data_IF_674539483598
#
_entry.id   IF_674539483598
#
_cell.length_a   1.000
_cell.length_b   1.000
_cell.length_c   1.000
_cell.angle_alpha   90.00
_cell.angle_beta   90.00
_cell.angle_gamma   90.00
#
_symmetry.space_group_name_H-M   'P 1'
#
loop_
_entity.id
_entity.type
_entity.pdbx_description
1 polymer ?
#
# COMPACT_ATOMS: atom_id res chain seq x y z
N UNK A 1 -21.23 16.15 51.31
CA UNK A 1 -20.94 14.71 50.78
C UNK A 1 -19.56 14.46 50.36
N UNK A 2 -18.60 13.71 50.94
CA UNK A 2 -17.81 13.04 50.30
C UNK A 2 -17.86 12.61 49.01
N UNK A 3 -17.39 12.74 48.17
CA UNK A 3 -17.19 12.22 46.40
C UNK A 3 -16.37 10.95 46.49
N UNK A 4 -17.18 9.34 46.36
CA UNK A 4 -16.41 8.66 46.76
C UNK A 4 -15.54 8.45 45.08
N UNK A 5 -14.24 8.64 44.64
CA UNK A 5 -13.36 8.21 43.71
C UNK A 5 -13.72 6.55 43.62
N UNK A 6 -14.49 6.36 42.66
CA UNK A 6 -15.05 5.21 42.11
C UNK A 6 -13.34 4.73 41.27
N UNK A 7 -12.51 4.60 41.70
CA UNK A 7 -11.60 3.97 40.85
C UNK A 7 -12.14 2.63 40.23
N UNK A 8 -12.78 2.53 39.23
CA UNK A 8 -12.72 1.63 38.15
C UNK A 8 -11.85 0.25 38.52
N UNK A 9 -11.90 -0.85 39.20
CA UNK A 9 -11.09 -1.82 40.05
C UNK A 9 -10.50 -2.28 38.43
N UNK A 10 -9.49 -2.43 38.02
CA UNK A 10 -8.95 -3.09 36.92
C UNK A 10 -9.03 -4.22 37.01
N UNK A 11 -9.36 -4.85 36.05
CA UNK A 11 -10.34 -6.47 35.89
C UNK A 11 -8.87 -7.36 35.34
N UNK A 12 -7.68 -6.90 35.04
CA UNK A 12 -6.83 -7.75 34.72
C UNK A 12 -6.79 -7.76 33.20
N UNK A 13 -8.10 -7.85 32.82
CA UNK A 13 -8.57 -8.44 30.88
C UNK A 13 -7.93 -6.95 30.00
N UNK A 14 -7.19 -6.94 29.32
CA UNK A 14 -6.06 -5.80 28.50
C UNK A 14 -7.41 -5.19 28.25
N UNK A 15 -8.14 -5.96 27.28
CA UNK A 15 -9.44 -5.76 26.15
C UNK A 15 -10.33 -4.42 26.94
N UNK A 16 -10.75 -4.71 28.38
CA UNK A 16 -11.77 -4.38 29.21
C UNK A 16 -11.24 -3.09 29.84
N UNK A 17 -9.38 -3.16 30.34
CA UNK A 17 -8.93 -2.14 31.00
C UNK A 17 -8.08 -1.16 30.05
N UNK A 18 -8.14 -1.61 28.75
CA UNK A 18 -7.08 -0.68 27.56
C UNK A 18 -6.09 -0.15 28.23
N UNK A 19 -5.15 -0.97 28.87
CA UNK A 19 -3.47 -0.13 29.45
C UNK A 19 -3.16 0.54 28.66
N UNK A 20 -3.08 0.30 27.36
CA UNK A 20 -2.18 1.36 26.73
C UNK A 20 -2.71 2.73 26.38
N UNK A 21 -4.30 3.12 26.22
CA UNK A 21 -4.66 3.96 26.23
C UNK A 21 -4.07 5.52 27.25
N UNK A 22 -3.37 5.27 28.36
CA UNK A 22 -2.49 6.13 28.52
C UNK A 22 -1.34 6.77 28.18
N UNK A 23 -0.75 6.11 27.02
CA UNK A 23 0.29 6.32 25.98
C UNK A 23 -0.43 7.46 25.06
N UNK A 24 -1.22 7.35 24.47
CA UNK A 24 -2.42 8.04 23.78
C UNK A 24 -1.97 9.45 23.68
N UNK A 25 -2.00 10.56 22.77
CA UNK A 25 -2.02 11.75 22.66
C UNK A 25 -3.31 11.89 23.50
N UNK A 26 -3.69 13.56 23.99
CA UNK A 26 -4.98 13.55 24.69
C UNK A 26 -6.54 14.02 23.55
N UNK A 27 -6.43 14.01 21.95
CA UNK A 27 -6.53 14.39 21.15
C UNK A 27 -7.06 13.31 20.71
N UNK A 28 -6.52 11.88 21.09
CA UNK A 28 -6.95 10.37 20.79
C UNK A 28 -7.64 9.84 21.78
N UNK A 29 -7.65 10.42 22.95
CA UNK A 29 -8.04 9.97 24.22
C UNK A 29 -9.94 10.41 23.95
N UNK A 30 -10.14 11.53 23.43
CA UNK A 30 -11.17 12.34 23.07
C UNK A 30 -11.87 11.42 22.01
N UNK A 31 -11.78 10.79 21.70
CA UNK A 31 -12.10 9.90 19.85
C UNK A 31 -11.96 10.44 18.87
N UNK A 32 -11.86 9.31 18.19
CA UNK A 32 -11.44 9.69 16.87
C UNK A 32 -12.63 9.26 16.67
N UNK A 33 -13.58 10.21 15.21
CA UNK A 33 -14.39 9.75 14.29
C UNK A 33 -13.81 9.40 13.15
N UNK A 34 -13.93 8.28 12.35
CA UNK A 34 -14.00 8.03 11.42
C UNK A 34 -14.20 8.57 10.11
N UNK A 35 -13.89 9.43 9.32
CA UNK A 35 -14.34 10.11 8.09
C UNK A 35 -15.46 9.32 7.28
N UNK A 36 -17.20 9.83 6.83
CA UNK A 36 -17.81 9.00 6.03
C UNK A 36 -18.02 9.46 4.24
N UNK A 37 -16.24 9.19 4.07
CA UNK A 37 -15.64 9.65 2.90
C UNK A 37 -15.64 8.62 2.37
N UNK A 38 -15.72 8.83 0.80
CA UNK A 38 -15.05 8.01 -0.38
C UNK A 38 -13.41 7.99 -0.37
N UNK A 39 -12.83 6.66 -0.75
CA UNK A 39 -11.29 7.07 -0.51
C UNK A 39 -10.75 8.51 -1.78
N UNK A 40 -11.31 8.87 -2.18
CA UNK A 40 -11.22 9.65 -3.54
C UNK A 40 -11.44 11.15 -2.67
N UNK A 41 -12.61 10.98 -2.36
CA UNK A 41 -12.82 12.37 -1.25
C UNK A 41 -11.88 12.40 -0.06
N UNK A 42 -11.44 11.69 0.55
CA UNK A 42 -10.78 11.59 1.47
C UNK A 42 -9.29 12.42 1.21
N UNK A 43 -9.12 11.77 -0.09
CA UNK A 43 -7.21 12.48 -0.60
C UNK A 43 -7.50 13.73 -0.79
N UNK A 44 -8.88 14.31 -1.87
CA UNK A 44 -8.96 15.33 -1.93
C UNK A 44 -9.21 16.12 -0.78
N UNK A 45 -9.68 16.42 -0.54
CA UNK A 45 -9.74 17.46 1.01
C UNK A 45 -8.63 17.31 1.43
N UNK A 46 -7.57 16.19 1.51
CA UNK A 46 -6.07 16.71 1.92
C UNK A 46 -5.24 16.90 0.82
N UNK A 47 -5.84 17.25 -0.08
CA UNK A 47 -4.72 17.78 -1.41
C UNK A 47 -3.97 18.77 -0.66
N UNK A 48 -2.83 19.31 -0.75
CA UNK A 48 -2.25 20.52 -0.68
C UNK A 48 -2.31 21.56 -1.55
N UNK A 49 -2.96 21.03 -2.41
CA UNK A 49 -2.85 21.80 -4.13
C UNK A 49 -3.19 21.72 -5.29
N UNK A 50 -3.79 21.53 -6.51
CA UNK A 50 -3.23 21.11 -7.81
C UNK A 50 -2.17 20.57 -8.64
N UNK A 51 -0.97 22.38 -8.11
CA UNK A 51 -0.17 22.21 -8.94
C UNK A 51 1.51 21.46 -7.82
N UNK A 52 0.33 21.26 -6.76
CA UNK A 52 1.66 20.67 -5.80
C UNK A 52 1.97 19.12 -6.32
N UNK A 53 3.27 18.55 -6.54
CA UNK A 53 3.56 17.32 -6.88
C UNK A 53 3.41 16.06 -6.05
N UNK A 54 2.32 15.36 -6.17
CA UNK A 54 1.65 13.91 -5.58
C UNK A 54 2.38 12.99 -5.17
N UNK A 55 3.30 12.59 -6.73
CA UNK A 55 3.98 11.42 -6.85
C UNK A 55 5.45 12.00 -7.67
N UNK A 56 6.73 11.33 -7.33
CA UNK A 56 7.36 11.37 -8.23
C UNK A 56 8.02 9.78 -8.90
N UNK A 57 8.28 9.57 -9.98
CA UNK A 57 8.31 8.14 -10.59
C UNK A 57 9.27 8.48 -11.72
N UNK A 58 10.70 7.89 -11.53
CA UNK A 58 11.81 8.03 -12.07
C UNK A 58 11.53 9.29 -12.97
N UNK A 59 11.90 10.21 -12.52
CA UNK A 59 12.35 11.73 -13.12
C UNK A 59 11.47 12.70 -13.57
N UNK A 60 10.22 11.69 -13.05
CA UNK A 60 8.63 12.52 -13.48
C UNK A 60 8.48 12.94 -12.49
N UNK A 61 8.03 14.60 -12.23
CA UNK A 61 6.81 14.80 -11.03
C UNK A 61 5.69 14.80 -11.80
N UNK A 62 4.35 13.81 -10.67
CA UNK A 62 3.21 14.35 -11.55
C UNK A 62 2.74 14.91 -10.22
N UNK A 63 2.07 15.83 -10.64
CA UNK A 63 0.75 17.19 -9.90
C UNK A 63 -0.91 16.20 -9.38
N UNK A 64 -1.47 16.60 -8.56
CA UNK A 64 -2.27 16.22 -8.16
C UNK A 64 -3.54 17.14 -8.80
N UNK A 65 -3.51 17.97 -9.83
CA UNK A 65 -4.33 17.99 -11.01
C UNK A 65 -4.05 16.85 -12.16
N UNK A 66 -3.20 16.31 -12.13
CA UNK A 66 -3.12 15.28 -13.33
C UNK A 66 -3.57 13.79 -12.49
N UNK A 67 -3.45 13.72 -11.62
CA UNK A 67 -3.57 12.63 -10.89
C UNK A 67 -4.96 12.71 -10.75
N UNK A 68 -6.18 13.78 -10.76
CA UNK A 68 -7.66 13.75 -10.61
C UNK A 68 -7.94 13.86 -12.40
N UNK A 69 -7.05 14.35 -13.26
CA UNK A 69 -7.44 13.67 -14.53
C UNK A 69 -7.11 12.91 -15.12
N UNK A 70 -6.43 11.84 -14.45
CA UNK A 70 -6.05 10.69 -15.06
C UNK A 70 -7.35 9.74 -14.02
N UNK A 71 -7.52 9.65 -12.92
CA UNK A 71 -8.61 9.25 -12.26
C UNK A 71 -9.80 9.32 -13.17
N UNK A 72 -10.43 10.65 -13.30
CA UNK A 72 -11.61 10.86 -14.19
C UNK A 72 -11.60 10.03 -15.77
N UNK A 73 -10.36 10.14 -15.82
CA UNK A 73 -10.32 9.41 -17.61
C UNK A 73 -10.11 7.86 -17.39
N UNK A 74 -9.69 7.39 -16.29
CA UNK A 74 -9.20 5.65 -16.07
C UNK A 74 -10.94 5.56 -15.93
N UNK A 75 -11.46 6.21 -15.46
CA UNK A 75 -13.27 5.87 -15.45
C UNK A 75 -14.22 5.85 -16.10
N UNK A 76 -13.90 6.37 -16.47
CA UNK A 76 -14.50 6.52 -18.26
C UNK A 76 -14.19 5.97 -19.06
N UNK A 77 -12.82 5.24 -19.17
CA UNK A 77 -12.29 4.21 -20.03
C UNK A 77 -12.95 2.96 -19.06
N UNK A 78 -12.54 2.49 -18.05
CA UNK A 78 -13.48 1.53 -17.20
C UNK A 78 -14.62 1.48 -17.89
N UNK A 79 -15.48 2.11 -18.00
CA UNK A 79 -17.37 2.04 -17.94
C UNK A 79 -17.27 1.68 -19.47
N UNK A 80 -15.96 2.56 -20.48
CA UNK A 80 -16.43 2.25 -22.10
C UNK A 80 -15.94 0.74 -22.43
N UNK A 81 -14.98 0.02 -21.66
CA UNK A 81 -14.92 -1.52 -21.72
C UNK A 81 -15.86 -2.70 -20.92
N UNK A 82 -16.96 -1.97 -20.27
CA UNK A 82 -17.78 -2.56 -19.63
C UNK A 82 -17.84 -3.05 -18.06
N UNK A 83 -17.02 -2.28 -17.60
CA UNK A 83 -16.58 -2.33 -15.90
C UNK A 83 -18.07 -1.40 -15.14
N UNK A 84 -18.17 -2.14 -14.44
CA UNK A 84 -19.79 -1.00 -13.40
C UNK A 84 -19.73 -1.49 -12.17
N UNK A 85 -20.89 -1.05 -11.85
CA UNK A 85 -20.97 -0.81 -10.02
C UNK A 85 -21.35 -2.94 -9.85
N UNK A 86 -20.62 -2.92 -9.13
CA UNK A 86 -20.56 -4.45 -8.26
C UNK A 86 -19.14 -5.74 -9.03
N UNK A 87 -18.95 -5.34 -10.00
CA UNK A 87 -17.72 -5.94 -10.57
C UNK A 87 -16.44 -5.99 -10.29
N UNK A 88 -15.38 -6.71 -10.07
CA UNK A 88 -14.51 -7.16 -9.51
C UNK A 88 -13.37 -6.49 -11.09
N UNK A 89 -12.44 -5.93 -10.52
CA UNK A 89 -11.35 -5.50 -11.40
C UNK A 89 -9.93 -6.37 -10.79
N UNK A 90 -9.67 -7.30 -12.13
CA UNK A 90 -8.56 -8.16 -12.05
C UNK A 90 -7.40 -7.64 -12.55
N UNK A 91 -6.29 -7.27 -11.34
CA UNK A 91 -5.36 -6.31 -11.33
C UNK A 91 -3.99 -6.82 -10.87
N UNK A 92 -3.16 -7.15 -12.34
CA UNK A 92 -1.68 -7.49 -11.89
C UNK A 92 -0.27 -6.44 -12.47
N UNK A 93 -0.92 -5.42 -11.64
CA UNK A 93 -0.05 -4.06 -11.59
C UNK A 93 1.13 -3.81 -10.87
N UNK A 94 2.47 -3.71 -10.61
CA UNK A 94 3.18 -2.77 -9.08
C UNK A 94 2.35 -1.83 -8.85
N UNK A 95 3.56 -1.46 -7.98
CA UNK A 95 3.08 0.13 -7.86
C UNK A 95 3.48 1.21 -8.21
N UNK A 96 2.63 1.68 -9.79
CA UNK A 96 2.69 2.63 -10.36
C UNK A 96 1.66 3.35 -10.40
N UNK A 97 1.78 4.92 -10.73
CA UNK A 97 0.75 5.81 -10.98
C UNK A 97 -0.08 5.61 -11.49
N UNK A 98 -0.72 4.66 -12.10
CA UNK A 98 -1.60 4.11 -12.77
C UNK A 98 -2.64 2.82 -11.83
N UNK A 99 -1.81 2.29 -11.20
CA UNK A 99 -2.40 2.13 -10.14
C UNK A 99 -3.29 2.31 -9.48
N UNK A 100 -2.68 3.67 -9.02
CA UNK A 100 -3.85 4.49 -8.15
C UNK A 100 -4.46 5.38 -8.98
N UNK A 101 -4.26 5.84 -10.12
CA UNK A 101 -5.33 6.65 -10.81
C UNK A 101 -6.83 5.20 -11.10
N UNK A 102 -6.43 4.29 -11.48
CA UNK A 102 -7.21 2.95 -11.52
C UNK A 102 -7.94 2.39 -10.06
N UNK A 103 -7.23 2.47 -9.24
CA UNK A 103 -8.13 2.09 -7.74
C UNK A 103 -9.07 3.04 -7.63
N UNK A 104 -8.77 4.54 -7.40
CA UNK A 104 -9.59 5.75 -7.31
C UNK A 104 -11.11 5.70 -8.72
N UNK A 105 -10.84 5.46 -9.50
CA UNK A 105 -11.22 5.19 -10.47
C UNK A 105 -12.01 4.33 -10.08
N UNK A 106 -12.15 2.77 -9.77
CA UNK A 106 -12.66 2.00 -9.54
C UNK A 106 -13.96 2.21 -8.34
N UNK A 107 -13.36 2.86 -7.52
CA UNK A 107 -14.02 3.38 -6.42
C UNK A 107 -15.55 4.08 -7.02
N UNK A 108 -15.07 5.52 -8.02
CA UNK A 108 -15.47 6.06 -8.74
C UNK A 108 -16.86 5.64 -9.43
N UNK A 109 -16.82 4.65 -10.20
CA UNK A 109 -17.37 3.57 -10.85
C UNK A 109 -18.07 2.42 -9.93
N UNK A 110 -18.36 2.19 -8.90
CA UNK A 110 -18.66 1.01 -7.82
C UNK A 110 -18.17 -0.13 -7.98
N UNK A 111 -16.61 -0.22 -8.69
CA UNK A 111 -16.52 -1.85 -8.74
C UNK A 111 -15.67 -1.86 -7.67
N UNK A 112 -14.87 -3.15 -7.50
CA UNK A 112 -13.84 -3.36 -6.83
C UNK A 112 -12.56 -3.56 -7.69
N UNK A 113 -11.05 -3.61 -6.91
CA UNK A 113 -10.20 -4.07 -7.38
C UNK A 113 -9.83 -5.56 -6.68
N UNK A 114 -9.38 -6.12 -7.47
CA UNK A 114 -9.14 -7.68 -7.13
C UNK A 114 -7.88 -7.68 -7.83
N UNK A 115 -6.84 -7.75 -6.56
CA UNK A 115 -5.22 -8.14 -6.12
C UNK A 115 -4.78 -9.34 -6.09
N UNK A 116 -4.40 -10.29 -6.51
CA UNK A 116 -3.67 -11.13 -6.00
C UNK A 116 -2.06 -11.18 -6.82
N UNK A 117 -0.97 -11.49 -6.20
CA UNK A 117 0.32 -11.86 -7.05
C UNK A 117 0.72 -13.07 -6.28
N UNK A 118 0.90 -14.53 -6.71
CA UNK A 118 0.99 -15.31 -6.20
C UNK A 118 1.18 -16.32 -7.66
N UNK A 119 0.66 -17.97 -7.99
CA UNK A 119 1.36 -18.51 -8.84
C UNK A 119 -0.04 -18.32 -9.91
N UNK A 120 0.38 -18.71 -11.32
CA UNK A 120 -0.47 -18.41 -12.28
C UNK A 120 -1.64 -19.08 -11.99
N UNK A 121 -1.41 -19.98 -11.90
CA UNK A 121 -2.81 -20.66 -11.29
C UNK A 121 -3.30 -19.97 -10.57
N UNK A 122 -3.55 -19.92 -9.39
CA UNK A 122 -4.16 -19.05 -8.41
C UNK A 122 -4.57 -18.32 -8.68
N UNK A 123 -3.80 -17.32 -9.49
CA UNK A 123 -4.64 -16.01 -10.37
C UNK A 123 -5.01 -15.86 -11.15
N UNK A 124 -5.30 -17.23 -12.22
CA UNK A 124 -6.56 -17.77 -12.83
C UNK A 124 -7.42 -17.62 -12.46
N UNK A 125 -7.69 -18.97 -10.64
CA UNK A 125 -8.78 -18.85 -10.15
C UNK A 125 -9.35 -18.02 -9.75
N UNK A 126 -8.63 -16.69 -9.56
CA UNK A 126 -9.44 -15.27 -8.70
C UNK A 126 -10.06 -14.71 -9.66
N UNK A 127 -9.40 -14.83 -11.05
CA UNK A 127 -9.80 -13.91 -12.39
C UNK A 127 -11.21 -14.89 -12.94
N UNK A 128 -11.46 -16.33 -12.49
CA UNK A 128 -12.08 -16.74 -12.89
C UNK A 128 -13.61 -16.63 -11.81
N UNK A 129 -13.21 -16.72 -10.58
CA UNK A 129 -13.98 -16.64 -9.67
C UNK A 129 -14.79 -15.14 -9.85
N UNK A 130 -13.79 -14.32 -9.87
CA UNK A 130 -14.57 -13.21 -10.23
C UNK A 130 -15.64 -12.66 -11.51
N UNK A 131 -15.79 -13.18 -12.53
CA UNK A 131 -16.58 -13.58 -13.63
C UNK A 131 -16.10 -12.41 -14.24
N UNK A 132 -15.15 -11.47 -14.11
CA UNK A 132 -14.15 -10.45 -15.17
C UNK A 132 -14.34 -10.90 -16.84
N UNK A 133 -14.35 -10.12 -17.65
CA UNK A 133 -14.01 -10.30 -19.04
C UNK A 133 -12.79 -9.58 -19.58
N UNK A 134 -12.10 -8.86 -18.73
CA UNK A 134 -11.08 -8.08 -18.98
C UNK A 134 -10.11 -8.19 -17.63
N UNK A 135 -8.82 -8.48 -18.14
CA UNK A 135 -7.29 -8.21 -16.68
C UNK A 135 -6.80 -7.03 -17.22
N UNK A 136 -5.77 -6.26 -16.18
CA UNK A 136 -5.29 -5.17 -16.42
C UNK A 136 -4.18 -5.41 -15.95
N UNK A 137 -3.30 -6.00 -16.58
CA UNK A 137 -1.66 -6.41 -16.32
C UNK A 137 -0.78 -5.42 -16.89
N UNK A 138 1.09 -5.58 -16.34
CA UNK A 138 1.84 -4.86 -17.28
C UNK A 138 1.94 -6.03 -18.78
N UNK A 139 2.92 -4.64 -19.44
CA UNK A 139 3.14 -5.26 -21.12
C UNK A 139 4.37 -6.97 -20.85
N UNK A 140 4.66 -6.83 -20.17
CA UNK A 140 5.53 -8.15 -19.75
C UNK A 140 4.99 -9.38 -19.10
N UNK A 141 3.65 -9.21 -19.40
CA UNK A 141 2.78 -10.33 -19.58
C UNK A 141 2.83 -11.28 -21.06
N UNK A 142 3.59 -12.57 -20.57
CA UNK A 142 3.22 -13.56 -21.69
C UNK A 142 2.24 -13.76 -22.68
N UNK A 143 2.58 -14.52 -23.88
CA UNK A 143 1.50 -14.63 -24.43
C UNK A 143 0.98 -15.84 -24.04
N UNK A 144 1.79 -16.79 -23.61
CA UNK A 144 1.22 -18.02 -22.80
C UNK A 144 0.38 -18.12 -21.87
N UNK A 145 0.99 -17.33 -20.84
CA UNK A 145 0.20 -17.04 -20.04
C UNK A 145 -1.81 -15.90 -20.20
N UNK A 146 -1.22 -14.89 -20.80
CA UNK A 146 -2.67 -14.30 -21.55
C UNK A 146 -3.66 -15.64 -22.47
N UNK A 147 -2.98 -16.28 -22.78
CA UNK A 147 -4.23 -17.43 -23.63
C UNK A 147 -4.73 -18.28 -22.71
N UNK A 148 -3.89 -18.31 -21.41
CA UNK A 148 -4.26 -19.15 -20.07
C UNK A 148 -5.52 -18.57 -19.51
N UNK A 149 -5.22 -17.34 -19.31
CA UNK A 149 -6.27 -16.74 -18.28
C UNK A 149 -7.96 -16.49 -19.45
N UNK A 150 -7.03 -16.50 -21.07
CA UNK A 150 -9.04 -16.41 -21.78
C UNK A 150 -8.91 -17.92 -22.18
N UNK A 151 -8.28 -18.69 -21.92
CA UNK A 151 -9.08 -20.26 -22.22
C UNK A 151 -9.75 -20.99 -20.26
N UNK A 152 -8.89 -20.78 -19.36
CA UNK A 152 -9.36 -21.31 -17.93
C UNK A 152 -10.49 -20.48 -17.22
N UNK A 153 -10.61 -19.04 -17.48
CA UNK A 153 -10.99 -17.71 -16.55
C UNK A 153 -11.99 -16.86 -17.79
N UNK A 154 -12.16 -17.37 -19.06
CA UNK A 154 -12.76 -17.28 -20.29
C UNK A 154 -13.21 -15.49 -20.04
N UNK A 155 -12.07 -14.89 -19.95
CA UNK A 155 -11.61 -13.18 -20.42
C UNK A 155 -11.89 -13.40 -22.12
N UNK A 156 -12.41 -11.72 -22.01
CA UNK A 156 -11.78 -11.72 -23.39
C UNK A 156 -10.48 -11.15 -23.87
N UNK A 157 -9.54 -10.69 -23.04
CA UNK A 157 -8.67 -9.73 -23.02
C UNK A 157 -8.21 -9.13 -21.84
N UNK A 158 -6.98 -8.43 -21.92
CA UNK A 158 -6.05 -7.46 -21.36
C UNK A 158 -6.36 -6.07 -21.83
N UNK A 159 -6.28 -4.97 -20.54
CA UNK A 159 -5.26 -4.30 -20.77
C UNK A 159 -3.83 -3.74 -20.44
N UNK A 160 -3.01 -3.82 -21.36
CA UNK A 160 -1.56 -4.08 -21.07
C UNK A 160 -0.79 -2.60 -20.80
N UNK A 161 -0.18 -2.25 -19.70
CA UNK A 161 0.66 -1.21 -19.29
C UNK A 161 2.01 -1.44 -19.36
N UNK A 162 2.78 -0.23 -19.94
CA UNK A 162 4.09 -0.51 -20.11
C UNK A 162 4.49 -0.03 -18.56
N UNK A 163 5.50 -0.58 -17.90
CA UNK A 163 5.91 0.63 -16.67
C UNK A 163 7.32 1.59 -16.59
N UNK A 164 6.86 2.06 -17.88
CA UNK A 164 7.57 3.22 -18.10
C UNK A 164 7.23 4.61 -18.92
N UNK A 165 5.68 3.94 -19.05
CA UNK A 165 4.48 4.98 -19.62
C UNK A 165 4.34 6.39 -19.08
N UNK A 166 4.36 6.25 -17.45
CA UNK A 166 4.78 7.33 -16.69
C UNK A 166 6.01 8.20 -16.57
N UNK A 167 6.85 7.31 -16.68
CA UNK A 167 8.58 7.26 -16.45
C UNK A 167 9.15 8.25 -17.68
N UNK A 168 9.76 9.29 -17.04
CA UNK A 168 10.84 9.99 -17.88
C UNK A 168 12.68 8.62 -17.98
N UNK A 169 12.95 8.11 -19.06
CA UNK A 169 13.43 7.70 -19.46
C UNK A 169 14.98 7.68 -19.27
N UNK A 170 15.33 9.29 -18.74
CA UNK A 170 15.99 9.82 -18.02
C UNK A 170 16.34 9.98 -16.65
N UNK A 171 15.20 9.66 -16.12
CA UNK A 171 15.40 9.16 -15.14
C UNK A 171 15.04 8.05 -14.22
N UNK A 172 15.59 7.23 -15.01
CA UNK A 172 14.78 5.90 -15.12
C UNK A 172 16.80 5.22 -14.58
N UNK A 173 17.15 4.42 -13.36
CA UNK A 173 18.39 4.34 -13.18
C UNK A 173 18.62 3.04 -13.97
N UNK A 174 19.98 2.79 -14.24
CA UNK A 174 20.32 1.51 -14.89
C UNK A 174 20.27 0.44 -14.49
N UNK A 175 20.17 0.46 -12.88
CA UNK A 175 20.18 -1.02 -12.48
C UNK A 175 18.46 -1.56 -12.28
N UNK A 176 17.82 -0.12 -12.27
CA UNK A 176 16.10 -0.52 -12.59
C UNK A 176 16.15 -0.81 -13.47
N UNK A 177 16.54 -0.34 -15.05
CA UNK A 177 16.38 -0.63 -16.72
C UNK A 177 16.62 -2.05 -16.67
N UNK A 178 18.07 -2.62 -15.73
CA UNK A 178 18.38 -3.60 -16.30
C UNK A 178 17.56 -4.81 -15.49
N UNK A 179 16.87 -4.41 -14.52
CA UNK A 179 15.81 -5.40 -13.97
C UNK A 179 14.66 -4.94 -14.33
N UNK A 180 14.11 -4.23 -15.20
CA UNK A 180 13.02 -3.81 -15.89
C UNK A 180 13.18 -5.07 -16.99
N UNK A 181 14.37 -4.71 -17.96
CA UNK A 181 14.29 -5.65 -19.14
C UNK A 181 14.37 -7.50 -18.80
N UNK A 182 14.98 -7.67 -17.37
CA UNK A 182 14.98 -8.98 -17.31
C UNK A 182 13.29 -9.00 -17.07
N UNK A 183 12.02 -8.67 -17.24
CA UNK A 183 11.25 -9.18 -16.77
C UNK A 183 10.66 -9.01 -18.21
N UNK A 184 10.81 -8.97 -18.82
CA UNK A 184 10.57 -9.42 -20.61
C UNK A 184 11.05 -10.55 -21.14
N UNK A 185 10.67 -11.53 -20.78
CA UNK A 185 11.16 -12.52 -21.46
C UNK A 185 10.32 -13.19 -22.98
N UNK A 186 8.95 -12.77 -23.35
CA UNK A 186 8.57 -13.20 -24.76
C UNK A 186 7.76 -11.85 -24.87
N UNK A 187 8.03 -11.23 -26.03
CA UNK A 187 8.08 -9.76 -26.22
C UNK A 187 6.70 -9.87 -27.41
N UNK A 188 5.92 -8.58 -27.65
CA UNK A 188 4.82 -8.36 -26.51
C UNK A 188 3.78 -9.11 -26.75
N UNK A 189 3.05 -9.12 -25.50
CA UNK A 189 1.52 -9.49 -25.60
C UNK A 189 0.36 -8.66 -26.37
N UNK A 190 1.19 -7.62 -27.18
CA UNK A 190 -0.09 -6.97 -27.92
C UNK A 190 0.13 -7.93 -29.23
N UNK A 191 -1.72 -7.99 -29.86
CA UNK A 191 -2.48 -9.16 -30.20
C UNK A 191 -4.07 -8.19 -30.39
N UNK A 192 -4.99 -9.18 -30.93
CA UNK A 192 -6.22 -8.99 -31.18
C UNK A 192 -6.81 -9.00 -29.61
N UNK A 193 -6.41 -9.70 -28.66
CA UNK A 193 -6.85 -9.77 -27.58
C UNK A 193 -6.36 -8.59 -26.68
N UNK A 194 -5.77 -7.95 -26.54
CA UNK A 194 -4.99 -6.79 -25.77
C UNK A 194 -5.07 -5.63 -26.30
N UNK A 195 -5.05 -4.64 -25.39
CA UNK A 195 -5.26 -3.18 -25.38
C UNK A 195 -4.42 -2.47 -24.64
N UNK A 196 -3.47 -1.55 -25.31
CA UNK A 196 -2.58 -1.02 -24.53
C UNK A 196 -3.11 0.46 -23.79
N UNK A 197 -2.50 0.66 -22.22
CA UNK A 197 -2.96 1.60 -21.78
C UNK A 197 -3.72 2.72 -22.65
N UNK A 198 -2.92 3.42 -23.58
CA UNK A 198 -3.31 4.68 -23.90
C UNK A 198 -4.45 4.68 -25.07
N UNK A 199 -4.30 2.97 -25.55
CA UNK A 199 -5.97 2.79 -26.02
C UNK A 199 -7.34 2.83 -25.20
N UNK A 200 -6.48 2.13 -24.67
CA UNK A 200 -7.65 2.50 -23.23
C UNK A 200 -8.48 3.49 -23.01
N UNK A 201 -7.35 4.28 -22.41
CA UNK A 201 -7.42 6.21 -21.90
C UNK A 201 -8.03 6.53 -23.18
N UNK A 202 -7.96 6.30 -24.84
CA UNK A 202 -8.47 6.95 -25.46
C UNK A 202 -9.90 6.62 -25.77
N UNK A 203 -10.27 5.27 -25.38
CA UNK A 203 -11.64 4.53 -24.66
C UNK A 203 -12.36 5.68 -23.98
N UNK A 204 -12.09 6.04 -22.92
CA UNK A 204 -12.51 7.16 -21.71
C UNK A 204 -12.51 8.28 -22.56
N UNK A 205 -11.99 9.05 -23.21
CA UNK A 205 -12.12 10.34 -23.99
C UNK A 205 -13.23 10.50 -24.92
N UNK A 206 -13.64 9.24 -25.48
CA UNK A 206 -14.95 8.91 -26.14
C UNK A 206 -16.37 8.80 -25.56
N UNK A 207 -16.00 8.35 -24.01
CA UNK A 207 -17.19 7.93 -23.47
C UNK A 207 -18.00 8.81 -22.84
N UNK A 208 -19.38 9.02 -23.42
CA UNK A 208 -20.22 9.95 -23.26
C UNK A 208 -21.37 9.56 -22.27
N UNK A 209 -21.26 8.31 -21.69
CA UNK A 209 -22.02 7.93 -20.20
C UNK A 209 -21.95 7.89 -18.86
N UNK A 210 -22.62 7.88 -18.41
CA UNK A 210 -22.90 7.68 -16.80
C UNK A 210 -21.65 7.13 -16.28
N UNK A 211 -20.74 7.92 -15.32
CA UNK A 211 -19.75 7.13 -15.27
C UNK A 211 -19.68 6.81 -13.55
N UNK A 212 -20.22 7.94 -12.65
CA UNK A 212 -19.84 7.44 -11.39
C UNK A 212 -21.78 6.40 -11.03
N UNK A 213 -20.93 6.41 -10.19
CA UNK A 213 -21.80 5.29 -9.24
C UNK A 213 -22.21 5.91 -7.95
N UNK A 214 -23.59 5.76 -7.57
CA UNK A 214 -24.29 6.17 -5.97
C UNK A 214 -22.88 5.71 -5.02
N UNK A 215 -23.14 7.08 -4.53
CA UNK A 215 -21.94 7.02 -2.87
C UNK A 215 -22.74 6.40 -1.72
N UNK A 216 -21.43 4.77 -1.82
CA UNK A 216 -21.50 3.62 -0.73
C UNK A 216 -20.07 3.22 -0.41
N UNK A 217 -19.78 4.23 1.12
CA UNK A 217 -18.56 3.98 1.70
C UNK A 217 -18.60 2.81 2.13
N UNK A 218 -19.48 1.80 2.16
CA UNK A 218 -19.24 0.26 2.65
C UNK A 218 -19.14 -0.48 1.70
N UNK A 219 -19.58 -0.07 0.17
CA UNK A 219 -19.58 -1.08 -0.61
C UNK A 219 -18.03 -1.79 -0.89
N UNK A 220 -18.03 -2.86 -1.32
CA UNK A 220 -16.43 -3.26 -1.46
C UNK A 220 -15.65 -2.75 -2.74
N UNK A 221 -14.29 -2.15 -2.32
CA UNK A 221 -13.62 -1.44 -3.30
C UNK A 221 -12.06 -2.13 -3.33
N UNK A 222 -11.39 -2.60 -2.79
CA UNK A 222 -10.22 -3.82 -2.67
C UNK A 222 -10.25 -4.85 -1.87
N UNK A 223 -10.13 -6.21 -2.61
CA UNK A 223 -10.17 -7.40 -2.76
C UNK A 223 -8.58 -7.94 -2.70
N UNK A 224 -8.14 -8.34 -1.61
CA UNK A 224 -6.42 -8.78 -1.52
C UNK A 224 -6.96 -10.64 -1.00
N UNK A 225 -5.80 -11.00 -1.16
CA UNK A 225 -5.31 -12.51 -0.61
C UNK A 225 -4.31 -12.97 0.58
N UNK A 226 -4.70 -13.26 1.25
CA UNK A 226 -4.18 -13.43 2.59
C UNK A 226 -2.86 -14.64 2.05
N UNK A 227 -1.93 -14.40 2.74
CA UNK A 227 -0.50 -15.58 2.60
C UNK A 227 -0.81 -17.28 2.71
N UNK A 228 -1.54 -17.21 3.26
CA UNK A 228 -2.01 -18.85 3.45
C UNK A 228 -0.99 -19.33 4.05
N UNK A 229 -0.20 -19.32 4.65
CA UNK A 229 0.89 -19.73 5.84
C UNK A 229 0.57 -20.50 7.19
N UNK A 230 -0.99 -20.41 7.09
CA UNK A 230 -1.62 -21.11 8.16
C UNK A 230 -3.05 -22.27 7.70
N UNK A 231 -2.87 -21.89 6.36
CA UNK A 231 -3.68 -22.72 5.26
C UNK A 231 -4.69 -22.28 4.22
N UNK A 232 -5.56 -22.90 3.64
CA UNK A 232 -5.77 -21.73 2.20
C UNK A 232 -6.12 -20.85 2.09
N UNK A 233 -5.00 -19.68 1.21
CA UNK A 233 -5.45 -18.22 1.35
C UNK A 233 -7.14 -18.27 0.81
N UNK A 234 -7.10 -17.03 1.50
CA UNK A 234 -8.84 -16.67 1.68
C UNK A 234 -8.61 -15.32 1.11
N UNK A 235 -9.48 -15.15 0.37
CA UNK A 235 -10.09 -13.56 -0.10
C UNK A 235 -10.84 -12.63 1.00
N UNK A 236 -9.94 -11.50 1.61
CA UNK A 236 -10.27 -10.58 2.43
C UNK A 236 -10.87 -9.41 1.29
N UNK A 237 -11.64 -8.86 1.91
CA UNK A 237 -12.76 -7.55 1.19
C UNK A 237 -12.78 -6.07 1.88
N UNK A 238 -12.44 -5.45 1.25
CA UNK A 238 -11.65 -3.70 2.12
C UNK A 238 -13.03 -3.06 1.48
N UNK A 239 -14.01 -2.22 2.42
CA UNK A 239 -14.71 -0.88 2.00
C UNK A 239 -13.60 0.05 1.94
N UNK A 240 -14.36 1.26 1.67
CA UNK A 240 -13.48 2.82 1.64
C UNK A 240 -13.85 2.87 3.51
N UNK A 241 -14.97 2.38 3.96
CA UNK A 241 -14.67 2.94 5.70
C UNK A 241 -13.57 1.90 6.19
N UNK A 242 -13.35 1.27 5.63
CA UNK A 242 -11.90 0.19 6.65
C UNK A 242 -10.97 0.54 6.32
N UNK A 243 -10.27 1.37 4.75
CA UNK A 243 -9.43 1.57 4.17
C UNK A 243 -9.28 2.94 5.44
N UNK A 244 -9.96 3.83 4.99
CA UNK A 244 -10.02 5.51 5.46
C UNK A 244 -9.97 5.40 6.99
N UNK A 245 -10.28 4.23 8.11
CA UNK A 245 -10.29 4.27 9.41
C UNK A 245 -8.89 3.50 9.62
N UNK A 246 -8.23 2.72 8.85
CA UNK A 246 -7.01 2.20 9.14
C UNK A 246 -5.76 4.04 8.32
N UNK A 247 -5.63 4.13 7.50
CA UNK A 247 -4.95 5.43 7.05
C UNK A 247 -5.68 6.64 8.57
N UNK A 248 -6.43 6.90 8.75
CA UNK A 248 -6.86 7.64 9.75
C UNK A 248 -6.13 7.58 11.06
N UNK A 249 -6.06 6.34 11.28
CA UNK A 249 -5.59 5.48 13.13
C UNK A 249 -4.09 6.08 12.31
N UNK A 250 -3.12 5.97 11.61
CA UNK A 250 -2.29 6.22 11.10
C UNK A 250 -1.52 7.66 11.40
N UNK A 251 -2.17 8.42 10.21
CA UNK A 251 -2.10 9.80 10.73
C UNK A 251 -1.80 10.41 11.57
N UNK A 252 -2.38 10.04 12.74
CA UNK A 252 -2.36 10.23 14.31
C UNK A 252 -0.55 10.07 14.81
N UNK A 253 -0.16 8.93 14.19
CA UNK A 253 1.26 8.93 14.72
C UNK A 253 2.40 9.50 13.81
N UNK A 254 2.04 9.60 12.36
CA UNK A 254 2.70 10.94 11.74
C UNK A 254 2.90 11.81 13.12
N UNK A 255 4.70 12.22 12.60
CA UNK A 255 4.84 13.37 12.94
C UNK A 255 4.85 14.27 12.11
N UNK A 256 4.13 16.16 12.27
CA UNK A 256 4.05 17.09 11.75
C UNK A 256 5.27 17.51 11.54
N UNK A 257 5.93 17.49 10.36
CA UNK A 257 7.17 18.08 10.23
C UNK A 257 6.96 19.47 9.42
N UNK A 258 8.15 20.54 9.68
CA UNK A 258 7.92 21.72 9.52
C UNK A 258 8.34 21.79 7.38
N UNK A 259 8.59 20.50 7.29
CA UNK A 259 8.90 20.49 5.22
C UNK A 259 7.73 19.16 5.27
N UNK A 260 7.69 19.23 3.55
CA UNK A 260 6.79 18.20 3.32
C UNK A 260 7.90 16.68 3.00
N UNK A 261 7.77 15.93 3.77
CA UNK A 261 8.47 14.79 3.46
C UNK A 261 8.32 13.54 2.38
N UNK A 262 9.30 13.04 1.99
CA UNK A 262 9.22 11.96 0.90
C UNK A 262 9.21 10.92 1.77
N UNK A 263 8.22 9.88 0.66
CA UNK A 263 8.11 8.44 1.37
C UNK A 263 8.05 7.19 0.31
N UNK A 264 9.43 6.69 0.31
CA UNK A 264 9.80 5.72 -0.61
C UNK A 264 9.55 4.52 -0.56
N UNK A 265 8.60 4.40 -2.04
CA UNK A 265 8.05 2.68 -1.80
C UNK A 265 8.73 2.37 -3.09
N UNK A 266 9.45 0.97 -2.80
CA UNK A 266 10.24 0.11 -3.78
C UNK A 266 9.49 -1.22 -3.36
N UNK A 267 9.71 -1.71 -5.16
CA UNK A 267 9.64 -3.42 -5.57
C UNK A 267 8.58 -3.92 -4.38
N UNK A 268 7.74 -3.23 -3.84
CA UNK A 268 6.21 -4.12 -3.18
C UNK A 268 5.28 -3.86 -3.93
N UNK A 269 4.64 -4.94 -3.74
CA UNK A 269 3.21 -5.22 -4.71
C UNK A 269 1.63 -4.94 -4.23
N UNK A 270 0.65 -4.64 -4.56
CA UNK A 270 -0.33 -4.15 -3.99
C UNK A 270 -1.16 -5.10 -4.28
N UNK A 271 -0.49 -6.34 -4.04
CA UNK A 271 -1.40 -7.23 -3.97
C UNK A 271 -1.63 -7.74 -2.16
N UNK A 272 -0.60 -6.76 -1.85
CA UNK A 272 -0.53 -6.66 0.27
C UNK A 272 -1.32 -5.43 0.47
N UNK A 273 -2.49 -5.62 0.92
CA UNK A 273 -3.40 -4.38 1.81
C UNK A 273 -2.55 -3.17 2.30
N UNK A 274 -1.32 -3.82 2.84
CA UNK A 274 -0.38 -2.81 3.97
C UNK A 274 -0.20 -1.71 2.90
N UNK A 275 0.53 -2.74 1.62
CA UNK A 275 0.97 -1.35 0.57
C UNK A 275 0.16 -0.64 0.10
N UNK A 276 -1.12 -0.66 -0.37
CA UNK A 276 -2.08 0.06 -0.56
C UNK A 276 -3.04 1.19 0.20
N UNK A 277 -2.78 0.54 1.50
CA UNK A 277 -3.33 1.39 2.48
C UNK A 277 -2.18 1.93 3.41
N UNK A 278 -1.14 1.13 3.79
CA UNK A 278 -0.22 2.01 4.12
C UNK A 278 0.83 2.62 3.44
N UNK A 279 1.38 2.74 2.49
CA UNK A 279 2.48 2.97 1.84
C UNK A 279 1.98 3.34 0.35
N UNK A 280 0.82 3.74 0.11
CA UNK A 280 0.31 4.13 -1.39
C UNK A 280 -0.62 5.56 -0.50
N UNK A 281 -2.16 5.11 -0.21
CA UNK A 281 -2.88 6.00 -0.01
C UNK A 281 -2.62 7.11 1.22
N UNK A 282 -1.88 5.80 2.18
CA UNK A 282 -1.55 6.93 3.63
C UNK A 282 -0.74 8.49 3.12
N UNK A 283 0.23 7.92 3.08
CA UNK A 283 1.42 9.23 2.44
C UNK A 283 0.54 10.20 1.62
N UNK A 284 -0.50 9.94 0.54
CA UNK A 284 -1.17 11.22 -0.41
C UNK A 284 -1.75 11.99 0.52
N UNK A 285 -2.70 11.27 1.73
CA UNK A 285 -3.54 11.39 2.34
C UNK A 285 -2.89 12.15 3.43
N UNK A 286 -1.81 12.08 3.62
CA UNK A 286 -0.64 13.16 5.06
C UNK A 286 0.49 13.78 4.61
N UNK A 287 0.17 14.68 3.50
CA UNK A 287 0.62 15.79 2.49
C UNK A 287 2.38 15.09 2.18
N UNK A 288 2.44 14.08 2.10
CA UNK A 288 4.10 13.26 2.18
C UNK A 288 4.02 13.09 -0.05
N UNK A 289 5.15 13.82 -0.05
CA UNK A 289 5.67 13.03 -1.93
C UNK A 289 5.95 11.80 -2.01
N UNK A 290 4.96 11.00 -2.09
CA UNK A 290 5.20 9.68 -2.72
C UNK A 290 6.34 9.21 -3.78
N UNK A 291 7.04 8.63 -3.28
CA UNK A 291 7.88 8.21 -4.50
C UNK A 291 7.92 6.77 -5.09
N UNK A 292 7.99 6.40 -6.26
CA UNK A 292 7.42 5.14 -6.73
C UNK A 292 8.60 4.54 -7.08
N UNK A 293 9.57 3.30 -6.55
CA UNK A 293 10.41 2.58 -7.59
C UNK A 293 10.08 1.31 -7.70
N UNK A 294 9.17 0.26 -8.37
CA UNK A 294 8.64 -0.59 -8.08
C UNK A 294 9.50 -1.78 -8.61
N UNK A 295 10.44 -1.20 -9.59
CA UNK A 295 11.66 -1.98 -10.66
C UNK A 295 12.51 -1.72 -10.74
N UNK A 296 13.16 -2.51 -9.41
CA UNK A 296 14.55 -2.89 -8.68
C UNK A 296 14.68 -4.03 -8.43
N UNK A 297 15.46 -4.50 -8.50
CA UNK A 297 15.67 -5.79 -7.96
C UNK A 297 15.99 -5.85 -6.47
N UNK A 298 15.52 -7.46 -5.84
CA UNK A 298 15.84 -7.15 -4.25
C UNK A 298 16.64 -6.44 -3.60
N UNK A 299 18.33 -7.09 -4.27
CA UNK A 299 19.48 -6.96 -3.71
C UNK A 299 20.20 -5.58 -4.24
N UNK A 300 19.53 -5.11 -4.71
CA UNK A 300 19.44 -3.36 -4.94
C UNK A 300 18.79 -2.27 -4.17
N UNK A 301 18.14 -2.84 -3.47
CA UNK A 301 17.10 -1.85 -2.60
C UNK A 301 17.92 -0.79 -1.68
N UNK A 302 19.42 -1.17 -2.03
CA UNK A 302 20.09 -0.17 -0.68
C UNK A 302 20.97 1.63 -2.16
N UNK A 303 20.57 0.87 -3.22
CA UNK A 303 20.60 1.64 -4.21
C UNK A 303 19.86 2.81 -4.21
N UNK A 304 18.59 2.16 -4.41
CA UNK A 304 17.63 3.29 -4.15
C UNK A 304 17.17 4.05 -2.99
N UNK A 305 17.81 3.56 -1.76
CA UNK A 305 18.03 4.25 -0.38
C UNK A 305 18.72 5.50 -0.57
N UNK A 306 20.09 5.09 -1.26
CA UNK A 306 21.20 6.14 -1.35
C UNK A 306 20.71 7.49 -2.80
N UNK A 307 20.01 6.77 -3.88
CA UNK A 307 19.45 7.54 -4.99
C UNK A 307 18.48 8.61 -4.49
N UNK A 308 17.58 7.99 -3.71
CA UNK A 308 16.46 9.02 -3.04
C UNK A 308 16.32 9.34 -2.27
N UNK A 309 17.52 9.05 -1.18
CA UNK A 309 17.62 9.72 -0.10
C UNK A 309 16.36 10.09 0.92
N UNK A 310 15.22 9.04 1.18
CA UNK A 310 13.89 9.48 1.59
C UNK A 310 13.69 9.74 2.87
N UNK A 311 13.21 11.01 3.21
CA UNK A 311 12.72 11.01 4.71
C UNK A 311 12.12 9.32 5.02
N UNK A 312 11.31 9.22 4.55
CA UNK A 312 10.61 7.95 5.32
C UNK A 312 10.63 6.53 4.57
N UNK A 313 11.03 5.53 4.97
CA UNK A 313 11.69 4.50 4.50
C UNK A 313 10.76 3.29 4.75
N UNK A 314 9.51 2.81 4.74
CA UNK A 314 8.74 1.56 5.06
C UNK A 314 9.37 0.32 4.35
N UNK A 315 9.74 -0.57 5.20
CA UNK A 315 10.51 -1.83 4.58
C UNK A 315 9.68 -3.10 5.07
N UNK A 316 9.77 -4.42 4.55
CA UNK A 316 10.37 -5.47 4.90
C UNK A 316 11.45 -6.04 5.47
N UNK A 317 11.84 -6.64 6.62
CA UNK A 317 12.71 -7.25 7.02
C UNK A 317 13.95 -7.38 5.99
N UNK A 318 13.62 -8.49 5.27
CA UNK A 318 14.67 -8.92 4.42
C UNK A 318 15.21 -7.42 3.47
N UNK A 319 14.50 -6.17 3.27
CA UNK A 319 14.97 -5.57 2.60
C UNK A 319 16.47 -4.63 3.33
N UNK A 320 16.17 -4.81 4.77
CA UNK A 320 17.21 -3.78 5.94
C UNK A 320 18.43 -4.73 6.27
N UNK A 321 17.83 -6.07 6.27
CA UNK A 321 19.11 -7.46 6.37
C UNK A 321 19.99 -7.44 4.99
N UNK A 322 19.70 -7.25 3.77
CA UNK A 322 20.23 -6.78 2.18
C UNK A 322 20.71 -5.69 2.30
N UNK A 323 20.61 -4.40 2.50
CA UNK A 323 21.40 -3.86 2.66
C UNK A 323 22.80 -3.71 3.77
N UNK A 324 22.47 -4.09 4.58
CA UNK A 324 23.31 -3.85 5.73
C UNK A 324 24.39 -5.44 4.87
N UNK A 325 23.82 -6.53 4.32
CA UNK A 325 24.65 -7.38 3.74
C UNK A 325 25.32 -7.22 2.93
N UNK A 326 25.18 -6.30 1.30
CA UNK A 326 25.62 -6.20 0.50
C UNK A 326 27.11 -5.21 0.71
N UNK A 327 27.46 -4.24 1.48
CA UNK A 327 28.38 -3.60 2.17
C UNK A 327 28.66 -2.72 1.17
N UNK A 328 27.12 -2.07 0.13
CA UNK A 328 27.71 -1.10 -0.65
C UNK A 328 27.63 0.20 -0.17
N UNK A 329 26.75 0.59 0.91
CA UNK A 329 26.64 1.75 1.26
C UNK A 329 27.97 2.25 2.05
N UNK A 330 28.44 3.56 1.53
CA UNK A 330 29.80 4.01 2.27
C UNK A 330 29.59 3.69 3.50
N UNK A 331 31.03 3.86 4.66
CA UNK A 331 30.76 3.96 5.61
C UNK A 331 30.51 5.35 6.59
N UNK A 332 30.58 6.05 5.46
CA UNK A 332 30.59 7.69 5.79
C UNK A 332 29.03 8.24 5.19
N UNK A 333 28.38 7.44 5.02
CA UNK A 333 27.33 7.66 3.89
C UNK A 333 26.41 8.38 5.37
N UNK A 334 25.74 9.31 5.32
CA UNK A 334 25.01 10.20 6.12
C UNK A 334 23.51 9.53 5.80
N UNK A 335 23.27 9.26 6.63
CA UNK A 335 21.49 8.83 6.38
C UNK A 335 20.58 9.86 7.69
N UNK A 336 21.08 10.76 7.80
CA UNK A 336 20.13 11.87 8.58
C UNK A 336 19.04 12.57 8.49
N UNK A 337 19.19 12.14 6.73
CA UNK A 337 17.76 12.78 6.12
C UNK A 337 16.76 11.35 6.45
N UNK A 338 16.94 10.35 6.78
CA UNK A 338 15.78 8.97 6.98
C UNK A 338 15.59 9.92 8.73
N UNK A 339 14.48 9.75 8.70
CA UNK A 339 13.88 10.45 10.12
C UNK A 339 12.36 9.19 10.34
N UNK A 340 11.51 8.30 9.40
CA UNK A 340 11.49 7.05 9.61
C UNK A 340 12.05 5.99 9.55
N UNK A 341 12.13 5.08 9.53
CA UNK A 341 12.25 3.48 9.40
C UNK A 341 11.60 2.74 10.53
N UNK A 342 11.18 1.75 9.34
CA UNK A 342 10.45 0.43 10.16
C UNK A 342 10.12 -0.47 8.97
N UNK A 343 10.07 -1.97 9.81
CA UNK A 343 9.44 -2.80 9.10
C UNK A 343 8.30 -3.48 9.56
N UNK A 344 7.92 -4.14 8.64
CA UNK A 344 6.31 -5.08 8.59
C UNK A 344 6.40 -6.35 7.94
N UNK A 345 5.05 -6.92 7.99
CA UNK A 345 4.70 -8.21 7.43
C UNK A 345 5.48 -9.29 7.46
N UNK A 346 6.78 -9.43 8.55
CA UNK A 346 7.36 -10.65 8.87
C UNK A 346 8.03 -10.63 10.27
N UNK A 347 8.16 -11.49 11.12
CA UNK A 347 8.86 -11.57 12.25
C UNK A 347 9.99 -11.17 12.32
N UNK A 348 10.41 -10.09 13.28
CA UNK A 348 12.22 -9.59 13.15
C UNK A 348 12.67 -9.60 14.61
N UNK A 349 13.27 -10.36 14.72
CA UNK A 349 13.63 -10.68 15.89
C UNK A 349 14.82 -9.76 16.57
N UNK A 350 15.31 -9.67 17.89
CA UNK A 350 15.68 -8.76 18.76
C UNK A 350 17.22 -8.41 18.29
N UNK A 351 17.74 -9.59 17.64
CA UNK A 351 19.29 -9.43 17.46
C UNK A 351 19.30 -8.74 16.10
N UNK A 352 18.55 -8.83 15.33
CA UNK A 352 18.13 -7.90 13.68
C UNK A 352 17.71 -6.64 14.21
N UNK A 353 16.59 -6.55 15.01
CA UNK A 353 16.46 -4.79 15.26
C UNK A 353 17.51 -4.28 16.03
N UNK A 354 18.29 -4.74 16.97
CA UNK A 354 19.90 -4.81 17.67
C UNK A 354 20.67 -4.24 16.21
N UNK A 355 20.33 -4.96 15.28
CA UNK A 355 21.49 -4.86 14.29
C UNK A 355 21.39 -3.66 13.25
N UNK A 356 20.21 -3.76 12.98
CA UNK A 356 19.28 -2.83 11.85
C UNK A 356 19.90 -0.99 12.74
N UNK A 357 19.35 -1.17 14.05
CA UNK A 357 19.35 -0.22 14.36
C UNK A 357 20.70 0.99 14.84
N UNK A 358 21.66 -0.48 15.00
CA UNK A 358 23.29 -0.20 15.09
C UNK A 358 23.76 0.34 13.95
N UNK A 359 23.37 -0.38 12.55
CA UNK A 359 23.35 0.28 10.93
C UNK A 359 23.12 1.87 10.58
N UNK A 360 22.00 2.26 11.36
CA UNK A 360 21.26 3.38 11.27
C UNK A 360 22.44 4.17 12.15
N UNK A 361 22.62 3.97 13.48
CA UNK A 361 23.14 4.90 14.22
C UNK A 361 24.79 4.90 13.69
N UNK A 362 25.31 4.10 13.23
CA UNK A 362 26.53 4.28 12.67
C UNK A 362 26.57 5.21 11.48
N UNK A 363 25.79 5.21 10.43
CA UNK A 363 25.51 6.10 9.94
C UNK A 363 24.88 7.51 9.58
N UNK A 364 24.61 7.79 11.13
CA UNK A 364 24.13 9.72 11.51
C UNK A 364 22.54 9.71 11.75
N UNK A 365 22.14 8.38 11.48
CA UNK A 365 20.56 8.39 11.48
C UNK A 365 19.80 8.52 12.86
N UNK A 366 19.03 9.12 13.05
CA UNK A 366 18.21 9.46 14.26
C UNK A 366 17.08 9.11 14.57
N UNK A 367 16.75 8.10 13.25
CA UNK A 367 15.60 7.29 13.32
C UNK A 367 15.64 6.32 13.96
N UNK A 368 14.48 5.92 15.18
CA UNK A 368 14.36 4.57 15.82
C UNK A 368 14.08 3.59 14.69
N UNK A 369 14.64 2.73 14.44
CA UNK A 369 14.30 1.18 13.75
C UNK A 369 13.10 0.66 14.51
N UNK A 370 12.16 0.58 13.91
CA UNK A 370 10.48 -0.15 14.63
C UNK A 370 9.86 -1.44 13.67
N UNK A 371 9.47 -1.97 14.71
CA UNK A 371 8.34 -2.98 14.47
C UNK A 371 7.00 -2.69 14.12
N UNK A 372 5.91 -2.94 12.98
CA UNK A 372 4.55 -2.82 13.52
C UNK A 372 4.17 -4.40 13.63
N UNK A 373 2.87 -4.00 13.78
CA UNK A 373 1.84 -5.25 13.40
C UNK A 373 1.27 -5.50 12.90
N UNK A 374 0.54 -5.96 12.12
CA UNK A 374 -0.87 -6.06 11.29
C UNK A 374 -1.03 -7.61 10.26
N UNK A 375 -2.82 -7.01 9.70
CA UNK A 375 -2.64 -8.16 8.37
C UNK A 375 -3.76 -7.72 8.08
N UNK A 376 -3.92 -8.56 6.92
CA UNK A 376 -5.21 -8.04 5.59
C UNK A 376 -6.29 -8.03 6.40
N UNK A 377 -6.47 -9.36 6.99
CA UNK A 377 -8.01 -8.86 7.66
C UNK A 377 -8.56 -7.49 8.34
N UNK A 378 -7.36 -6.54 9.19
CA UNK A 378 -7.70 -5.78 9.65
C UNK A 378 -7.22 -4.30 8.93
N UNK A 379 -7.10 -4.42 7.70
CA UNK A 379 -6.55 -3.23 6.79
C UNK A 379 -5.24 -2.86 6.41
N UNK A 380 -4.32 -3.05 7.10
CA UNK A 380 -2.88 -3.22 7.57
C UNK A 380 -2.76 -3.01 8.99
N UNK A 381 -2.12 -2.19 9.82
CA UNK A 381 -1.43 -1.80 10.59
C UNK A 381 -2.88 -2.06 11.91
N UNK A 382 -2.38 -2.96 13.04
CA UNK A 382 -3.17 -3.29 14.40
C UNK A 382 -2.44 -2.61 15.48
N UNK A 383 -1.25 -2.62 15.05
CA UNK A 383 -0.36 -2.06 16.59
C UNK A 383 0.87 -0.86 15.92
N UNK A 384 1.60 -0.01 16.39
CA UNK A 384 2.62 0.44 16.04
C UNK A 384 3.62 1.02 17.07
N UNK A 385 4.62 1.17 17.41
CA UNK A 385 5.50 1.91 18.32
C UNK A 385 5.65 3.16 18.34
N UNK A 386 5.36 3.74 19.82
CA UNK A 386 5.47 4.80 20.24
C UNK A 386 6.94 5.30 20.17
N UNK A 387 7.11 6.15 19.03
CA UNK A 387 8.74 6.57 19.41
C UNK A 387 9.29 7.38 20.42
N UNK A 388 8.21 8.44 21.00
CA UNK A 388 8.38 8.64 22.30
C UNK A 388 9.15 7.24 23.88
N UNK A 389 8.52 6.09 23.83
CA UNK A 389 8.77 5.08 24.47
C UNK A 389 9.68 4.22 24.39
N UNK A 390 10.46 4.10 25.52
CA UNK A 390 11.09 2.59 25.03
C UNK A 390 10.75 1.17 24.89
N UNK A 391 11.23 1.07 23.66
CA UNK A 391 10.63 -0.34 22.64
C UNK A 391 11.38 -1.68 23.37
N UNK A 392 10.86 -2.32 24.24
CA UNK A 392 10.83 -3.58 24.66
C UNK A 392 10.91 -4.69 23.72
N UNK A 393 12.38 -5.30 23.87
CA UNK A 393 12.28 -6.60 22.98
C UNK A 393 10.96 -7.52 22.39
N UNK A 394 10.99 -7.73 21.32
CA UNK A 394 9.81 -8.26 20.89
C UNK A 394 8.35 -7.65 20.80
N UNK A 395 8.62 -6.02 20.95
CA UNK A 395 7.96 -5.35 20.72
C UNK A 395 6.90 -4.73 19.83
N UNK A 396 5.82 -4.74 19.36
CA UNK A 396 5.35 -4.19 17.67
C UNK A 396 4.63 -2.52 17.94
N UNK A 397 4.86 -2.46 19.56
CA UNK A 397 3.83 -1.28 20.09
C UNK A 397 3.01 -1.32 20.28
N UNK A 398 1.79 -0.58 20.26
CA UNK A 398 0.61 -0.38 21.14
C UNK A 398 -0.74 -0.26 20.45
N UNK A 399 -1.65 -1.08 20.24
CA UNK A 399 -2.98 -0.81 19.69
C UNK A 399 -3.31 0.08 19.01
N UNK A 400 -3.48 0.27 17.29
CA UNK A 400 -4.19 1.61 17.47
C UNK A 400 -5.18 2.30 17.84
N UNK A 401 -5.50 3.50 17.82
CA UNK A 401 -6.74 4.45 18.27
C UNK A 401 -7.90 3.16 17.62
N UNK A 402 -9.13 2.98 18.23
CA UNK A 402 -10.42 2.36 18.05
C UNK A 402 -10.26 0.81 17.65
N UNK A 403 -8.85 0.26 17.69
CA UNK A 403 -8.06 -1.30 18.05
C UNK A 403 -8.60 -1.82 20.07
N UNK A 404 -8.92 -2.74 19.78
CA UNK A 404 -8.55 -3.40 21.02
C UNK A 404 -7.88 -5.04 20.16
N UNK A 405 -6.96 -5.28 21.18
CA UNK A 405 -6.15 -6.48 20.59
C UNK A 405 -6.39 -7.05 22.50
N UNK A 406 -6.54 -8.52 22.21
CA UNK A 406 -6.97 -9.35 23.73
C UNK A 406 -6.30 -10.50 22.88
N UNK A 407 -5.64 -11.41 23.88
CA UNK A 407 -5.01 -12.55 24.03
C UNK A 407 -5.77 -13.77 24.77
N UNK A 408 -5.92 -14.79 24.18
CA UNK A 408 -6.75 -16.00 24.82
C UNK A 408 -5.47 -16.93 24.99
N UNK A 409 -6.23 -17.69 26.06
CA UNK A 409 -5.75 -19.08 25.99
C UNK A 409 -6.29 -19.75 25.09
N UNK A 410 -4.94 -20.64 24.39
CA UNK A 410 -5.17 -21.43 23.32
C UNK A 410 -6.34 -22.75 23.74
N UNK A 411 -7.23 -22.49 22.57
CA UNK A 411 -8.49 -23.13 22.73
C UNK A 411 -9.39 -22.86 23.66
N UNK A 412 -9.53 -22.18 23.87
CA UNK A 412 -10.42 -21.30 25.17
C UNK A 412 -10.91 -19.59 24.42
N UNK A 413 -12.04 -19.35 25.13
CA UNK A 413 -12.35 -17.81 25.39
C UNK A 413 -12.00 -17.11 26.33
N UNK A 414 -11.01 -17.33 27.33
CA UNK A 414 -10.74 -17.05 28.30
C UNK A 414 -9.15 -16.21 27.97
N UNK A 415 -9.79 -14.73 28.02
CA UNK A 415 -9.02 -14.20 27.99
C UNK A 415 -7.41 -14.09 29.14
N UNK A 416 -5.91 -13.83 28.69
CA UNK A 416 -4.81 -13.66 30.00
C UNK A 416 -4.32 -12.42 30.12
#
# INVERSE_FOLDING_TARGET
MKGENVMNKMTGKPSIDKPWMQYYPLQLIQGLAIPEQTVYEYLMERCPGDDVTAIHYYGRDIQWKEVKEQVDLTARALRAIGFGEGDQIPVFLRAVPEFIYLFLAAEKIGASVLCRDNTLEENIEAVKKSGAKMIIAHDFLSHEDLNRYRKEAGIRGAVLLSPIRSAMRTGLPDYCWNYLESLYTDYPAYGPYTMSWDAFISEGEQFSGTVEAEKNIDRPLFRAYTSGSTGPSKQVIHSAHTMIGNMHQMNFYGASSEFRPTWLVTQLTPSLVAVVVAMLLMPLASDKLLILSPFVAPEDVDLEMMHYRPNCWPLIPMFIEIVMRNGRVPDDYDMSHLFSAGAGCEAYNNNQLKRAQKFLEDHHCKARFTTGYGCSEAGSNMSLPLTAHPIKDGNVGIPMPLTTISIFKPGTRSEE
#
